data_IF_352827821876
#
_entry.id   IF_352827821876
#
_cell.length_a   1.000
_cell.length_b   1.000
_cell.length_c   1.000
_cell.angle_alpha   90.00
_cell.angle_beta   90.00
_cell.angle_gamma   90.00
#
_symmetry.space_group_name_H-M   'P 1'
#
loop_
_entity.id
_entity.type
_entity.pdbx_description
1 polymer ?
#
# COMPACT_ATOMS: atom_id res chain seq x y z
N UNK A 1 11.87 30.31 -19.93
CA UNK A 1 11.42 29.13 -20.88
C UNK A 1 12.09 27.70 -20.43
N UNK A 2 13.52 28.02 -19.37
CA UNK A 2 14.11 26.90 -18.54
C UNK A 2 13.54 26.26 -18.07
N UNK A 3 12.00 26.43 -16.79
CA UNK A 3 11.55 25.56 -16.24
C UNK A 3 10.69 24.82 -16.84
N UNK A 4 10.04 24.93 -17.79
CA UNK A 4 9.45 23.33 -18.57
C UNK A 4 10.17 22.43 -18.70
N UNK A 5 11.25 22.23 -19.68
CA UNK A 5 12.29 21.22 -19.95
C UNK A 5 12.61 20.24 -18.64
N UNK A 6 13.22 21.05 -17.98
CA UNK A 6 14.12 20.40 -16.87
C UNK A 6 12.21 19.71 -15.98
N UNK A 7 11.34 20.24 -15.61
CA UNK A 7 10.30 19.23 -14.88
C UNK A 7 8.98 18.36 -15.82
N UNK A 8 9.54 18.60 -17.10
CA UNK A 8 9.44 17.54 -18.60
C UNK A 8 10.41 16.31 -18.21
N UNK A 9 11.80 16.62 -18.45
CA UNK A 9 12.88 15.70 -18.03
C UNK A 9 12.89 14.49 -16.72
N UNK A 10 12.14 15.44 -15.42
CA UNK A 10 12.18 14.98 -14.23
C UNK A 10 11.17 14.11 -14.22
N UNK A 11 10.71 14.33 -14.80
CA UNK A 11 8.88 13.81 -14.64
C UNK A 11 8.78 12.43 -15.43
N UNK A 12 9.74 12.35 -16.44
CA UNK A 12 10.04 11.49 -17.72
C UNK A 12 10.97 10.68 -16.84
N UNK A 13 11.87 10.86 -15.79
CA UNK A 13 12.58 9.59 -15.21
C UNK A 13 12.14 8.96 -14.23
N UNK A 14 10.69 9.79 -13.40
CA UNK A 14 9.90 9.06 -12.31
C UNK A 14 9.24 7.87 -12.66
N UNK A 15 8.51 7.94 -13.97
CA UNK A 15 7.67 7.34 -14.79
C UNK A 15 7.66 6.50 -16.06
N UNK A 16 9.33 6.43 -15.44
CA UNK A 16 10.40 5.33 -16.01
C UNK A 16 10.08 3.56 -16.19
N UNK A 17 9.68 2.98 -16.86
CA UNK A 17 9.27 1.49 -16.50
C UNK A 17 7.56 1.41 -16.01
N UNK A 18 7.21 2.51 -16.19
CA UNK A 18 5.48 1.79 -15.55
C UNK A 18 4.47 1.96 -16.55
N UNK A 19 3.53 1.43 -16.98
CA UNK A 19 2.33 1.69 -18.28
C UNK A 19 2.40 3.07 -18.66
N UNK A 20 2.62 3.10 -19.97
CA UNK A 20 2.58 3.68 -20.67
C UNK A 20 3.53 4.86 -20.99
N UNK A 21 4.55 4.73 -20.26
CA UNK A 21 6.24 4.99 -20.19
C UNK A 21 7.43 3.68 -20.17
N UNK A 22 6.54 2.63 -20.77
CA UNK A 22 8.30 1.85 -21.13
C UNK A 22 8.71 1.85 -22.39
N UNK A 23 9.85 1.68 -22.46
CA UNK A 23 11.10 1.32 -23.38
C UNK A 23 10.02 0.13 -24.52
N UNK A 24 10.92 0.65 -25.47
CA UNK A 24 9.98 -0.35 -26.77
C UNK A 24 10.98 -1.92 -25.87
N UNK A 25 11.65 -2.02 -25.29
CA UNK A 25 12.59 -3.03 -25.08
C UNK A 25 12.32 -3.83 -23.67
N UNK A 26 11.28 -2.48 -22.58
CA UNK A 26 10.20 -3.20 -21.94
C UNK A 26 8.80 -3.92 -22.16
N UNK A 27 8.45 -3.00 -23.28
CA UNK A 27 7.11 -3.60 -23.76
C UNK A 27 7.22 -5.05 -24.54
N UNK A 28 8.08 -4.91 -24.82
CA UNK A 28 8.86 -6.44 -25.63
C UNK A 28 8.66 -7.31 -24.56
N UNK A 29 9.09 -7.07 -23.36
CA UNK A 29 9.48 -8.15 -21.75
C UNK A 29 8.47 -8.18 -21.78
N UNK A 30 7.71 -6.96 -21.64
CA UNK A 30 6.02 -7.11 -20.55
C UNK A 30 5.24 -8.22 -21.81
N UNK A 31 5.29 -7.61 -23.01
CA UNK A 31 4.17 -8.74 -23.96
C UNK A 31 4.92 -10.19 -23.82
N UNK A 32 6.26 -10.47 -23.92
CA UNK A 32 6.93 -11.86 -23.45
C UNK A 32 6.20 -12.19 -22.16
N UNK A 33 6.39 -11.63 -21.00
CA UNK A 33 5.83 -11.97 -19.92
C UNK A 33 4.32 -12.15 -19.76
N UNK A 34 3.51 -11.29 -20.20
CA UNK A 34 1.99 -11.42 -20.17
C UNK A 34 1.38 -12.83 -21.07
N UNK A 35 2.73 -13.20 -21.93
CA UNK A 35 2.13 -14.52 -22.76
C UNK A 35 2.63 -15.41 -22.66
N UNK A 36 3.83 -15.77 -21.40
CA UNK A 36 4.31 -16.50 -20.66
C UNK A 36 3.17 -17.20 -19.21
N UNK A 37 2.73 -16.21 -18.47
CA UNK A 37 1.76 -16.15 -17.50
C UNK A 37 0.25 -16.81 -17.90
N UNK A 38 -0.41 -16.08 -19.21
CA UNK A 38 -1.18 -16.84 -19.44
C UNK A 38 -1.21 -18.39 -20.04
N UNK A 39 0.45 -18.94 -20.67
CA UNK A 39 0.22 -20.20 -21.47
C UNK A 39 0.55 -21.01 -19.87
N UNK A 40 1.08 -20.17 -18.56
CA UNK A 40 1.45 -21.15 -17.65
C UNK A 40 0.06 -21.32 -16.47
N UNK A 41 -1.07 -20.52 -17.05
CA UNK A 41 -2.19 -20.09 -16.23
C UNK A 41 -2.18 -19.21 -15.39
N UNK A 42 -1.23 -18.87 -14.86
CA UNK A 42 -1.16 -18.22 -13.65
C UNK A 42 -1.58 -16.70 -14.18
N UNK A 43 -2.10 -16.43 -15.32
CA UNK A 43 -2.93 -14.70 -15.65
C UNK A 43 -3.76 -15.32 -16.95
N UNK A 44 -4.88 -14.58 -16.58
CA UNK A 44 -5.87 -14.71 -17.69
C UNK A 44 -6.47 -13.40 -18.22
N UNK A 45 -6.07 -12.52 -18.82
CA UNK A 45 -6.69 -10.85 -18.73
C UNK A 45 -8.56 -11.22 -18.73
N UNK A 46 -8.98 -10.64 -17.62
CA UNK A 46 -10.35 -10.16 -17.09
C UNK A 46 -10.98 -12.13 -16.49
N UNK A 47 -10.26 -12.41 -16.27
CA UNK A 47 -10.56 -14.06 -14.63
C UNK A 47 -9.71 -13.78 -13.95
N UNK A 48 -9.97 -13.93 -12.77
CA UNK A 48 -9.53 -14.29 -11.35
C UNK A 48 -9.97 -12.81 -10.54
N UNK A 49 -8.69 -12.72 -9.65
CA UNK A 49 -9.09 -11.46 -8.96
C UNK A 49 -8.75 -10.20 -9.38
N UNK A 50 -9.80 -9.33 -9.45
CA UNK A 50 -9.30 -7.85 -10.03
C UNK A 50 -7.83 -7.69 -9.74
N UNK A 51 -7.16 -7.86 -8.65
CA UNK A 51 -5.96 -7.14 -8.46
C UNK A 51 -4.86 -7.68 -8.99
N UNK A 52 -4.91 -8.91 -9.55
CA UNK A 52 -3.83 -9.29 -10.38
C UNK A 52 -4.14 -9.06 -12.11
N UNK A 53 -3.66 -7.89 -12.50
CA UNK A 53 -3.78 -7.43 -13.85
C UNK A 53 -2.66 -6.68 -13.68
N UNK A 54 -2.57 -6.22 -15.41
CA UNK A 54 -1.50 -5.38 -16.35
C UNK A 54 -0.07 -4.55 -14.60
N UNK A 55 -1.01 -4.31 -14.11
CA UNK A 55 0.00 -3.31 -13.12
C UNK A 55 0.57 -4.12 -12.61
N UNK A 56 -0.07 -5.08 -11.95
CA UNK A 56 0.86 -6.12 -10.69
C UNK A 56 1.80 -6.76 -11.60
N UNK A 57 1.35 -7.20 -12.76
CA UNK A 57 2.20 -8.10 -13.64
C UNK A 57 3.70 -7.03 -13.35
N UNK A 58 3.11 -5.82 -14.12
CA UNK A 58 4.63 -4.83 -14.53
C UNK A 58 4.98 -4.85 -13.18
N UNK A 59 4.33 -4.77 -12.13
CA UNK A 59 5.55 -4.54 -11.09
C UNK A 59 6.06 -5.87 -10.57
N UNK A 60 5.92 -7.22 -10.83
CA UNK A 60 6.98 -8.35 -10.83
C UNK A 60 7.84 -8.16 -11.30
N UNK A 61 7.70 -7.97 -13.16
CA UNK A 61 8.47 -7.90 -14.04
C UNK A 61 9.77 -6.68 -13.82
N UNK A 62 9.42 -5.79 -12.93
CA UNK A 62 9.93 -4.54 -12.66
C UNK A 62 10.84 -5.11 -11.48
N UNK A 63 10.65 -5.90 -10.38
CA UNK A 63 10.63 -6.28 -9.06
C UNK A 63 12.02 -7.35 -9.92
N UNK A 64 12.02 -7.41 -11.09
CA UNK A 64 13.27 -8.80 -11.26
C UNK A 64 13.63 -8.25 -12.85
N UNK A 65 14.07 -6.89 -12.93
CA UNK A 65 14.99 -6.40 -13.67
C UNK A 65 14.24 -6.43 -15.12
N UNK A 66 12.79 -6.69 -15.39
CA UNK A 66 12.51 -6.72 -16.52
C UNK A 66 12.78 -9.11 -16.92
N UNK A 67 13.57 -9.82 -15.63
CA UNK A 67 13.85 -10.75 -16.69
C UNK A 67 12.46 -11.51 -15.89
N UNK A 68 11.96 -12.22 -17.08
CA UNK A 68 11.00 -13.24 -17.25
C UNK A 68 10.77 -14.32 -16.53
N UNK A 69 11.15 -14.75 -16.48
CA UNK A 69 11.80 -16.31 -15.69
C UNK A 69 11.60 -15.98 -14.07
N UNK A 70 12.07 -15.52 -14.00
CA UNK A 70 12.58 -14.46 -12.63
C UNK A 70 10.83 -14.21 -12.16
N UNK A 71 10.32 -13.12 -12.86
CA UNK A 71 9.14 -12.42 -12.79
C UNK A 71 8.38 -13.35 -12.79
N UNK A 72 8.19 -14.79 -13.54
CA UNK A 72 7.32 -15.79 -13.31
C UNK A 72 7.24 -16.41 -11.98
N UNK A 73 8.60 -16.94 -11.63
CA UNK A 73 8.78 -17.95 -10.90
C UNK A 73 8.01 -17.08 -9.71
N UNK A 74 8.50 -15.71 -9.01
CA UNK A 74 7.77 -14.94 -8.11
C UNK A 74 6.54 -14.29 -8.12
N UNK A 75 5.55 -14.28 -9.21
CA UNK A 75 4.21 -14.51 -9.44
C UNK A 75 3.64 -15.80 -8.78
N UNK A 76 4.06 -17.12 -9.70
CA UNK A 76 3.53 -18.00 -9.55
C UNK A 76 3.60 -18.39 -7.77
N UNK A 77 4.76 -18.61 -6.74
CA UNK A 77 5.25 -18.45 -5.35
C UNK A 77 4.04 -17.73 -5.14
N UNK A 78 3.70 -16.56 -5.19
CA UNK A 78 2.89 -15.50 -4.65
C UNK A 78 1.34 -16.07 -4.97
N UNK A 79 0.76 -15.74 -5.81
CA UNK A 79 -0.39 -17.34 -5.97
C UNK A 79 -0.46 -18.09 -5.31
N UNK A 80 0.58 -19.28 -5.15
CA UNK A 80 0.27 -20.43 -4.17
C UNK A 80 0.45 -19.92 -3.03
N UNK A 81 1.31 -19.22 -2.27
CA UNK A 81 1.22 -18.48 -1.34
C UNK A 81 -0.43 -17.90 -0.65
N UNK A 82 -0.68 -17.21 -1.64
CA UNK A 82 -2.23 -17.12 -1.37
C UNK A 82 -3.27 -17.67 -1.19
N UNK A 83 -3.03 -18.86 -1.76
CA UNK A 83 -3.93 -19.91 -2.10
C UNK A 83 -4.17 -20.53 -0.96
N UNK A 84 -2.36 -21.20 -0.34
CA UNK A 84 -2.35 -21.58 0.55
C UNK A 84 -2.89 -21.42 2.16
N UNK A 85 -2.86 -19.67 2.06
CA UNK A 85 -2.95 -19.03 3.49
C UNK A 85 -4.54 -18.74 3.16
N UNK A 86 -5.15 -18.70 2.28
CA UNK A 86 -6.35 -18.31 2.28
C UNK A 86 -6.95 -16.90 2.37
N UNK A 87 -6.36 -16.65 1.21
CA UNK A 87 -5.97 -14.84 1.97
C UNK A 87 -6.94 -14.12 1.23
N UNK A 88 -7.74 -14.30 0.14
CA UNK A 88 -8.94 -13.91 -0.01
C UNK A 88 -10.21 -13.61 1.45
N UNK A 89 -9.99 -15.17 1.85
CA UNK A 89 -10.96 -15.42 2.91
C UNK A 89 -10.34 -14.84 4.08
N UNK A 90 -9.07 -14.72 4.56
CA UNK A 90 -8.71 -14.17 5.68
C UNK A 90 -8.90 -12.64 5.61
N UNK A 91 -9.30 -11.98 4.39
CA UNK A 91 -9.78 -10.25 4.73
C UNK A 91 -10.80 -10.28 4.21
N UNK A 92 -11.64 -11.13 3.72
CA UNK A 92 -13.11 -11.07 3.58
C UNK A 92 -13.93 -11.44 4.93
N UNK A 93 -13.26 -11.96 5.85
CA UNK A 93 -14.05 -12.46 6.95
C UNK A 93 -13.18 -12.10 8.14
N UNK A 94 -12.10 -10.41 8.20
CA UNK A 94 -11.32 -10.11 9.09
C UNK A 94 -12.08 -9.46 9.97
N UNK A 95 -12.29 -9.52 11.18
CA UNK A 95 -13.04 -9.02 12.13
C UNK A 95 -12.76 -7.26 12.22
N UNK A 96 -13.79 -6.24 11.95
CA UNK A 96 -13.60 -5.57 11.84
C UNK A 96 -13.00 -4.49 12.94
N UNK A 97 -13.51 -5.02 14.38
CA UNK A 97 -12.73 -4.39 15.66
C UNK A 97 -11.24 -4.78 15.50
N UNK A 98 -11.10 -5.75 15.09
CA UNK A 98 -9.49 -6.23 15.04
C UNK A 98 -8.67 -5.82 13.88
N UNK A 99 -9.58 -5.42 12.49
CA UNK A 99 -8.63 -4.45 11.94
C UNK A 99 -8.74 -3.46 11.91
N UNK A 100 -9.25 -2.46 12.90
CA UNK A 100 -9.05 -1.29 13.50
C UNK A 100 -8.09 -1.39 14.40
N UNK A 101 -7.57 -2.00 15.22
CA UNK A 101 -6.82 -2.21 16.26
C UNK A 101 -5.35 -2.51 15.29
N UNK A 102 -5.43 -3.13 13.88
CA UNK A 102 -4.16 -4.05 13.28
C UNK A 102 -3.94 -2.34 12.31
N UNK A 103 -4.69 -2.07 12.11
CA UNK A 103 -4.46 -0.55 11.55
C UNK A 103 -3.30 0.67 11.92
N UNK A 104 -3.33 0.26 13.35
CA UNK A 104 -2.99 0.81 14.32
C UNK A 104 -1.40 0.46 14.35
N UNK A 105 -1.04 -0.93 14.37
CA UNK A 105 0.26 -1.32 14.05
C UNK A 105 1.22 -1.00 13.23
N UNK A 106 0.72 -1.13 12.07
CA UNK A 106 1.41 -1.06 11.05
C UNK A 106 1.19 0.29 10.65
N UNK A 107 1.59 0.82 9.41
CA UNK A 107 1.79 2.41 8.10
C UNK A 107 -0.34 2.43 8.07
N UNK A 108 -0.03 3.54 8.54
CA UNK A 108 -1.96 4.12 8.31
C UNK A 108 -1.85 4.94 6.97
N UNK A 109 -3.04 4.78 6.10
CA UNK A 109 -3.49 5.73 5.07
C UNK A 109 -4.39 6.97 6.11
N UNK A 110 -3.49 8.45 5.29
CA UNK A 110 -3.92 9.45 6.32
C UNK A 110 -5.17 9.69 5.36
N UNK A 111 -5.77 8.83 4.72
CA UNK A 111 -6.96 9.31 3.49
C UNK A 111 -6.72 10.88 2.64
N UNK A 112 -5.24 11.30 2.41
CA UNK A 112 -4.49 11.93 1.41
C UNK A 112 -3.97 11.72 0.44
N UNK A 113 -3.35 12.00 -0.48
CA UNK A 113 -2.17 11.80 -1.80
C UNK A 113 -1.42 12.74 -1.31
N UNK A 114 -0.38 12.29 -2.33
CA UNK A 114 0.93 12.82 -2.61
C UNK A 114 0.72 13.52 -3.68
N UNK A 115 1.34 14.66 -4.24
CA UNK A 115 1.91 15.49 -5.29
C UNK A 115 1.41 14.81 -6.73
N UNK A 116 1.60 13.16 -6.70
CA UNK A 116 1.24 12.04 -8.04
C UNK A 116 0.10 11.56 -7.81
N UNK A 117 -0.21 11.94 -6.79
CA UNK A 117 -1.72 10.90 -6.64
C UNK A 117 -1.44 9.74 -5.59
N UNK A 118 -0.37 9.42 -4.96
CA UNK A 118 0.06 8.36 -4.32
C UNK A 118 -0.44 8.57 -3.15
N UNK A 119 -1.31 6.93 -2.23
CA UNK A 119 -1.49 7.70 -1.01
C UNK A 119 -0.56 7.64 -0.12
N UNK A 120 -1.01 8.83 0.68
CA UNK A 120 0.09 8.91 2.04
C UNK A 120 -0.21 8.17 3.63
N UNK A 121 0.89 7.21 3.80
CA UNK A 121 0.64 6.72 4.77
C UNK A 121 1.59 6.95 5.86
N UNK A 122 1.21 7.28 7.01
CA UNK A 122 1.96 7.11 8.35
C UNK A 122 2.19 6.15 9.32
N UNK A 123 3.75 6.00 9.99
CA UNK A 123 3.69 4.69 10.70
C UNK A 123 4.43 5.76 11.81
N UNK A 124 4.00 5.31 13.06
CA UNK A 124 4.31 5.93 14.07
C UNK A 124 4.81 4.77 14.91
N UNK A 125 6.26 4.51 15.06
CA UNK A 125 6.95 3.34 15.72
C UNK A 125 6.93 3.41 17.43
N UNK A 126 6.41 4.43 18.05
CA UNK A 126 6.61 4.85 19.29
C UNK A 126 5.42 4.20 20.16
N UNK A 127 4.09 3.55 19.52
CA UNK A 127 3.29 3.67 20.20
C UNK A 127 2.77 1.59 19.55
N UNK A 128 3.63 1.39 18.66
CA UNK A 128 3.90 0.12 18.44
C UNK A 128 3.29 -0.66 19.45
N UNK A 129 4.12 -1.23 20.79
CA UNK A 129 3.52 -2.03 21.83
C UNK A 129 2.24 -1.59 21.91
N UNK A 130 1.66 -0.68 22.58
CA UNK A 130 0.31 -0.22 22.88
C UNK A 130 -0.52 -0.69 22.00
N UNK A 131 -0.22 -0.31 20.76
CA UNK A 131 -1.13 -1.00 19.51
C UNK A 131 -1.41 -2.20 19.46
N UNK A 132 0.05 -3.43 19.61
CA UNK A 132 -0.10 -4.80 19.46
C UNK A 132 -0.49 -5.18 20.36
N UNK A 133 -1.00 -4.88 21.45
CA UNK A 133 -1.13 -5.53 22.88
C UNK A 133 -3.08 -4.92 22.60
N UNK A 134 -3.52 -3.85 21.79
CA UNK A 134 -5.21 -3.86 21.69
C UNK A 134 -5.25 -4.63 20.57
N UNK A 135 -4.55 -4.80 19.62
CA UNK A 135 -4.82 -5.63 18.29
C UNK A 135 -4.98 -7.94 18.55
N UNK A 136 -4.22 -7.71 19.87
CA UNK A 136 -3.65 -8.92 21.01
C UNK A 136 -5.36 -9.43 21.38
N UNK A 137 -5.96 -8.21 21.74
CA UNK A 137 -6.95 -8.06 22.87
C UNK A 137 -8.70 -8.10 21.78
N UNK A 138 -8.08 -7.89 20.75
CA UNK A 138 -9.49 -7.65 19.85
C UNK A 138 -9.82 -8.81 18.92
N UNK A 139 -8.23 -9.56 18.74
CA UNK A 139 -8.79 -10.84 18.00
C UNK A 139 -8.78 -12.27 18.01
N UNK A 140 -10.35 -12.39 18.00
CA UNK A 140 -10.46 -13.52 17.99
C UNK A 140 -9.78 -14.29 17.03
N UNK A 141 -9.20 -13.99 16.03
CA UNK A 141 -8.04 -14.50 14.65
C UNK A 141 -7.28 -15.52 15.48
N UNK A 142 -6.50 -14.60 16.70
CA UNK A 142 -5.31 -14.80 17.33
C UNK A 142 -6.02 -16.60 18.12
N UNK A 143 -7.11 -16.78 18.67
CA UNK A 143 -7.83 -17.61 19.57
C UNK A 143 -8.31 -18.64 18.21
N UNK A 144 -8.70 -18.37 17.47
CA UNK A 144 -9.18 -19.26 16.35
C UNK A 144 -7.86 -19.34 15.10
N UNK A 145 -6.67 -19.94 15.57
CA UNK A 145 -5.61 -20.33 14.81
C UNK A 145 -5.26 -22.08 14.49
N UNK A 146 -6.71 -22.31 14.63
CA UNK A 146 -6.70 -24.09 14.43
C UNK A 146 -6.49 -24.43 12.95
N UNK A 147 -5.22 -25.51 13.24
CA UNK A 147 -5.10 -25.91 11.79
C UNK A 147 -4.39 -25.24 11.00
N UNK A 148 -3.04 -24.47 10.73
CA UNK A 148 -2.35 -24.47 9.99
C UNK A 148 -2.15 -25.35 8.89
N UNK A 149 -2.04 -25.26 7.92
CA UNK A 149 -1.30 -26.47 6.79
C UNK A 149 -0.16 -26.43 6.73
N UNK A 150 0.76 -27.66 6.60
CA UNK A 150 2.13 -27.77 6.98
C UNK A 150 2.51 -27.22 6.20
N UNK A 151 2.28 -26.77 4.73
CA UNK A 151 2.91 -25.91 3.62
C UNK A 151 3.08 -24.78 4.47
N UNK A 152 3.78 -23.85 4.75
CA UNK A 152 4.03 -22.48 4.69
C UNK A 152 3.19 -21.47 5.12
N UNK A 153 3.01 -21.79 6.93
CA UNK A 153 1.70 -20.84 7.18
C UNK A 153 2.51 -19.27 7.51
N UNK A 154 1.22 -18.44 7.01
CA UNK A 154 1.66 -16.98 7.68
C UNK A 154 1.61 -16.74 8.99
N UNK A 155 2.78 -16.28 9.92
CA UNK A 155 3.13 -16.27 11.26
C UNK A 155 1.59 -15.34 11.76
N UNK A 156 1.23 -15.71 12.54
CA UNK A 156 -0.42 -14.83 13.17
C UNK A 156 -0.17 -13.76 13.30
N UNK A 157 0.96 -13.10 13.93
CA UNK A 157 1.44 -11.55 13.71
C UNK A 157 1.42 -11.36 12.68
N UNK A 158 1.60 -11.66 11.24
CA UNK A 158 1.63 -11.15 10.16
C UNK A 158 0.58 -10.80 9.34
N UNK A 159 -0.38 -11.98 9.62
CA UNK A 159 -1.83 -12.27 9.11
C UNK A 159 -2.52 -10.93 9.28
N UNK A 160 -2.34 -9.91 10.32
CA UNK A 160 -2.79 -8.59 9.89
C UNK A 160 -1.90 -7.47 8.96
N UNK A 161 -0.54 -7.83 8.51
CA UNK A 161 0.38 -7.49 7.58
C UNK A 161 -0.64 -7.62 6.66
N UNK A 162 -0.95 -8.55 6.29
CA UNK A 162 -1.27 -9.23 5.01
C UNK A 162 -2.84 -8.32 4.58
N UNK A 163 -4.03 -8.43 5.87
CA UNK A 163 -5.27 -7.97 5.85
C UNK A 163 -5.16 -6.54 5.35
N UNK A 164 -3.70 -5.51 5.96
CA UNK A 164 -3.67 -4.48 5.52
C UNK A 164 -2.79 -3.91 4.07
N UNK A 165 -2.02 -5.05 3.47
CA UNK A 165 -1.86 -5.09 2.12
C UNK A 165 -2.56 -5.18 1.19
N UNK A 166 -3.74 -6.20 1.68
CA UNK A 166 -5.26 -6.75 0.47
C UNK A 166 -6.11 -5.04 0.76
N UNK A 167 -6.00 -4.76 1.96
CA UNK A 167 -6.85 -2.96 1.79
C UNK A 167 -6.26 -2.04 1.12
N UNK A 168 -4.90 -1.97 1.05
CA UNK A 168 -4.17 -1.09 -0.03
C UNK A 168 -4.02 -1.17 -0.94
N UNK A 169 -4.31 -2.67 -1.64
CA UNK A 169 -4.40 -2.97 -3.15
C UNK A 169 -5.69 -3.22 -3.68
N UNK A 170 -6.77 -3.49 -2.71
CA UNK A 170 -8.27 -4.09 -3.26
C UNK A 170 -8.74 -2.86 -2.75
N UNK A 171 -8.36 -1.82 -2.37
CA UNK A 171 -9.46 -0.63 -2.09
C UNK A 171 -8.27 0.69 -2.12
N UNK A 172 -7.28 0.91 -1.46
CA UNK A 172 -6.76 2.52 -1.73
C UNK A 172 -5.81 2.78 -2.64
N UNK A 173 -5.40 1.70 -3.37
CA UNK A 173 -4.68 1.69 -4.67
C UNK A 173 -5.79 2.16 -5.79
N UNK A 174 -6.89 1.05 -5.94
CA UNK A 174 -8.27 1.31 -6.72
C UNK A 174 -8.86 2.52 -6.42
N UNK A 175 -9.50 2.96 -5.67
CA UNK A 175 -9.91 4.40 -5.11
C UNK A 175 -8.62 5.98 -5.72
N UNK A 176 -7.52 5.64 -5.43
CA UNK A 176 -6.63 6.87 -6.09
C UNK A 176 -6.71 7.09 -7.41
N UNK A 177 -6.49 5.46 -7.99
CA UNK A 177 -6.70 5.44 -9.52
C UNK A 177 -8.24 6.15 -10.26
N UNK A 178 -9.26 5.98 -9.26
CA UNK A 178 -10.45 5.98 -9.99
C UNK A 178 -10.57 8.15 -9.77
N UNK A 179 -9.76 8.78 -9.03
CA UNK A 179 -9.22 10.27 -9.24
C UNK A 179 -8.64 10.76 -9.98
N UNK A 180 -9.19 11.50 -11.41
CA UNK A 180 -8.08 12.08 -12.35
C UNK A 180 -7.22 13.07 -12.14
N UNK A 181 -7.62 13.48 -10.82
CA UNK A 181 -6.66 15.38 -10.38
C UNK A 181 -5.39 14.79 -9.81
N UNK A 182 -4.91 14.05 -10.55
CA UNK A 182 -3.27 13.54 -10.61
C UNK A 182 -2.13 14.14 -11.66
N UNK A 183 -1.41 14.34 -12.22
CA UNK A 183 -0.11 14.07 -12.56
C UNK A 183 -0.05 13.54 -13.49
N UNK A 184 -0.30 12.95 -14.86
CA UNK A 184 -0.94 11.33 -15.94
C UNK A 184 -1.56 10.51 -15.22
N UNK A 185 -2.99 10.64 -15.40
CA UNK A 185 -4.17 10.06 -15.05
C UNK A 185 -3.87 8.75 -15.75
N UNK A 186 -3.14 8.71 -17.11
CA UNK A 186 -3.16 7.41 -17.92
C UNK A 186 -2.63 6.94 -17.11
N UNK A 187 -1.49 6.56 -16.43
CA UNK A 187 -0.58 5.57 -15.81
C UNK A 187 -0.52 5.69 -14.18
N UNK A 188 -1.36 4.61 -14.00
CA UNK A 188 -1.84 3.80 -12.85
C UNK A 188 -1.42 4.00 -11.47
N UNK A 189 -1.71 4.34 -10.63
CA UNK A 189 -0.96 4.45 -8.82
C UNK A 189 -0.92 2.97 -8.62
N UNK A 190 0.46 2.61 -8.34
CA UNK A 190 0.72 1.31 -8.18
C UNK A 190 1.47 1.49 -7.06
N UNK A 191 2.29 2.36 -6.43
CA UNK A 191 3.06 2.51 -5.38
C UNK A 191 2.37 3.39 -4.09
N UNK A 192 3.27 3.57 -2.78
CA UNK A 192 2.67 4.58 -1.59
C UNK A 192 3.82 5.55 -1.43
N UNK A 193 3.46 6.39 -0.34
CA UNK A 193 4.15 7.14 -0.35
C UNK A 193 4.49 7.14 1.46
N UNK A 194 5.55 6.87 2.35
CA UNK A 194 5.09 6.58 3.85
C UNK A 194 6.19 7.49 4.40
N UNK A 195 5.51 8.09 5.43
CA UNK A 195 6.42 8.70 6.53
C UNK A 195 6.91 7.87 7.63
N UNK A 196 7.40 7.57 8.09
CA UNK A 196 8.55 6.98 9.24
C UNK A 196 8.67 7.47 10.51
N UNK A 197 7.81 7.73 11.81
CA UNK A 197 8.44 8.68 12.62
C UNK A 197 8.58 7.48 13.54
N UNK A 198 10.31 7.73 13.69
CA UNK A 198 10.94 7.11 14.95
C UNK A 198 11.37 7.68 16.15
N UNK A 199 10.46 8.48 16.56
CA UNK A 199 10.93 9.53 17.48
C UNK A 199 10.24 8.87 18.52
N UNK A 200 11.26 9.28 19.78
CA UNK A 200 10.92 8.81 21.24
C UNK A 200 10.98 7.04 20.87
N UNK A 201 11.74 6.10 20.02
CA UNK A 201 11.69 5.15 20.19
C UNK A 201 13.35 4.90 20.49
N UNK A 202 13.29 3.84 21.97
CA UNK A 202 14.39 3.26 22.34
C UNK A 202 14.93 2.17 21.53
N UNK A 203 16.34 2.02 21.96
CA UNK A 203 17.08 1.47 21.33
C UNK A 203 16.47 -0.06 21.48
N UNK A 204 16.07 -0.46 23.01
CA UNK A 204 16.13 -1.80 22.84
C UNK A 204 14.28 -2.57 22.39
N UNK A 205 13.51 -1.26 22.29
CA UNK A 205 12.14 -0.91 21.54
C UNK A 205 12.57 -1.93 20.71
N UNK A 206 13.38 -1.06 19.47
CA UNK A 206 13.69 -1.61 18.60
C UNK A 206 14.40 -2.40 18.64
N UNK A 207 15.54 -3.18 18.63
CA UNK A 207 15.54 -4.15 18.88
C UNK A 207 14.74 -5.76 19.11
N UNK A 208 13.86 -5.79 19.94
CA UNK A 208 12.62 -6.30 20.36
C UNK A 208 11.79 -6.21 19.18
N UNK A 209 11.69 -5.36 18.53
CA UNK A 209 11.14 -5.48 16.79
C UNK A 209 11.64 -5.76 15.68
N UNK A 210 13.17 -6.22 15.54
CA UNK A 210 13.93 -6.23 14.82
C UNK A 210 13.43 -7.39 13.92
N UNK A 211 13.40 -9.12 14.57
CA UNK A 211 13.07 -9.74 13.82
C UNK A 211 11.64 -9.96 13.58
N UNK A 212 10.64 -9.07 14.08
CA UNK A 212 9.10 -9.22 13.57
C UNK A 212 9.54 -7.89 12.08
N UNK A 213 9.83 -6.91 12.08
CA UNK A 213 10.25 -5.64 11.34
C UNK A 213 10.84 -6.98 9.98
N UNK A 214 11.92 -7.84 10.20
CA UNK A 214 12.71 -8.31 9.18
C UNK A 214 11.41 -9.41 8.40
N UNK A 215 10.81 -10.18 9.40
CA UNK A 215 9.57 -11.13 8.49
C UNK A 215 8.76 -10.12 7.88
N UNK A 216 8.33 -8.85 8.23
CA UNK A 216 7.46 -8.27 7.52
C UNK A 216 7.69 -7.86 5.83
N UNK A 217 9.14 -7.11 6.42
CA UNK A 217 9.96 -7.07 4.79
C UNK A 217 10.24 -8.11 4.07
N UNK A 218 10.49 -9.54 4.89
CA UNK A 218 10.84 -10.61 3.77
C UNK A 218 9.15 -10.77 3.16
N UNK A 219 8.04 -10.68 4.28
CA UNK A 219 7.11 -11.03 3.36
C UNK A 219 6.60 -10.27 2.25
N UNK A 220 6.61 -8.90 2.25
CA UNK A 220 6.34 -7.83 1.57
C UNK A 220 7.47 -7.89 0.23
N UNK A 221 8.36 -8.16 0.44
CA UNK A 221 9.24 -7.95 -0.96
C UNK A 221 8.87 -9.43 -1.40
N UNK A 222 8.58 -10.60 -1.15
CA UNK A 222 7.77 -11.61 -1.71
C UNK A 222 7.18 -11.19 -2.53
N UNK A 223 6.14 -10.96 -1.77
CA UNK A 223 4.48 -10.95 -2.24
C UNK A 223 3.94 -9.57 -2.71
N UNK A 224 4.49 -8.59 -2.17
CA UNK A 224 3.84 -7.24 -2.72
C UNK A 224 4.35 -6.46 -3.16
N UNK A 225 5.80 -6.87 -4.06
CA UNK A 225 7.02 -6.23 -5.01
C UNK A 225 6.24 -4.77 -5.40
N UNK A 226 7.89 -3.65 -5.11
CA UNK A 226 7.45 -2.60 -6.25
C UNK A 226 5.81 -1.60 -5.96
N UNK A 227 5.38 -1.56 -4.46
CA UNK A 227 4.87 -0.96 -3.65
C UNK A 227 4.74 0.14 -3.17
N UNK A 228 6.62 0.41 -2.99
CA UNK A 228 7.07 1.73 -2.01
C UNK A 228 7.66 2.84 -3.43
N UNK A 229 7.01 3.70 -2.72
CA UNK A 229 7.56 5.12 -4.11
C UNK A 229 8.48 5.58 -3.20
N UNK A 230 8.43 6.27 -1.92
CA UNK A 230 9.08 6.61 -1.20
C UNK A 230 9.03 6.46 0.23
N UNK A 231 10.11 6.85 1.37
CA UNK A 231 10.01 6.29 2.78
C UNK A 231 11.17 7.37 3.12
N UNK A 232 10.22 8.18 4.10
CA UNK A 232 10.57 9.23 4.76
C UNK A 232 10.70 9.47 6.40
N UNK A 233 12.15 8.65 6.60
CA UNK A 233 12.51 8.49 8.00
C UNK A 233 12.52 9.32 9.07
N UNK A 234 11.72 9.62 9.86
CA UNK A 234 12.25 11.22 10.77
C UNK A 234 12.66 10.85 12.07
N UNK A 235 12.91 11.65 12.76
CA UNK A 235 13.08 11.57 14.23
C UNK A 235 14.27 10.59 14.66
N UNK A 236 15.28 9.89 13.60
CA UNK A 236 15.92 9.18 13.63
C UNK A 236 16.84 9.31 15.22
N UNK A 237 17.10 8.90 16.09
CA UNK A 237 17.98 9.10 17.10
C UNK A 237 19.58 8.47 17.22
N UNK A 238 20.12 8.99 17.94
CA UNK A 238 21.58 8.64 17.66
C UNK A 238 22.18 7.56 17.59
N UNK A 239 21.40 6.20 17.78
CA UNK A 239 21.67 5.27 17.62
C UNK A 239 21.21 4.44 15.91
N UNK A 240 20.65 5.50 15.53
CA UNK A 240 19.81 5.05 14.01
C UNK A 240 20.74 4.29 13.20
N UNK A 241 22.49 4.97 12.85
CA UNK A 241 22.96 4.42 11.63
C UNK A 241 23.69 3.58 11.92
N UNK A 242 23.28 2.83 13.32
CA UNK A 242 23.82 1.22 13.54
C UNK A 242 22.56 0.70 13.13
N UNK A 243 21.16 1.01 13.53
CA UNK A 243 20.22 0.66 12.97
C UNK A 243 20.04 0.24 11.66
N UNK A 244 20.21 1.29 11.05
CA UNK A 244 20.30 1.53 9.12
C UNK A 244 21.54 0.42 8.65
N UNK A 245 22.35 0.24 9.12
CA UNK A 245 23.51 -0.71 8.96
C UNK A 245 22.87 -2.26 8.32
N UNK A 246 21.80 -2.60 9.55
CA UNK A 246 21.39 -3.68 9.78
C UNK A 246 19.94 -3.71 8.00
N UNK A 247 19.02 -2.59 8.69
CA UNK A 247 17.85 -2.62 7.18
C UNK A 247 18.06 -2.33 6.26
N UNK A 248 19.67 -1.96 5.74
CA UNK A 248 19.32 -1.50 4.35
C UNK A 248 20.13 -3.23 3.79
N UNK A 249 20.08 -4.17 4.60
CA UNK A 249 20.54 -5.42 3.87
C UNK A 249 19.54 -5.93 3.81
N UNK A 250 18.44 -5.67 3.98
CA UNK A 250 16.73 -6.58 3.97
C UNK A 250 16.24 -5.85 2.63
N UNK A 251 16.64 -4.82 2.29
CA UNK A 251 16.27 -4.25 1.20
C UNK A 251 17.27 -4.53 -0.30
N UNK A 252 16.58 -4.42 -1.65
CA UNK A 252 17.60 -4.41 -2.74
C UNK A 252 18.30 -3.02 -3.01
N UNK A 253 18.76 -2.47 -3.80
CA UNK A 253 19.55 -1.04 -4.16
C UNK A 253 18.30 -0.04 -4.50
N UNK A 254 17.24 -0.64 -5.26
CA UNK A 254 15.97 0.41 -5.85
C UNK A 254 15.10 0.63 -4.72
N UNK A 255 14.88 -0.06 -3.98
CA UNK A 255 13.92 -0.05 -2.88
C UNK A 255 14.66 0.83 -1.76
N UNK A 256 16.58 0.84 -1.57
CA UNK A 256 17.36 2.14 -0.52
C UNK A 256 17.21 3.10 -1.38
N UNK A 257 17.20 3.37 -2.50
CA UNK A 257 17.51 4.87 -3.04
C UNK A 257 16.17 5.64 -2.37
N UNK A 258 14.71 4.88 -2.49
CA UNK A 258 13.58 5.48 -1.93
C UNK A 258 13.50 6.41 -0.87
N UNK A 259 14.84 5.28 -0.02
CA UNK A 259 14.84 6.25 1.34
C UNK A 259 15.24 7.37 2.14
N UNK A 260 14.46 7.89 2.93
CA UNK A 260 14.80 9.14 2.93
C UNK A 260 15.04 9.89 4.56
N UNK A 261 15.80 9.42 5.32
CA UNK A 261 16.52 9.73 6.37
C UNK A 261 16.84 10.99 6.75
N UNK A 262 15.80 11.56 7.22
CA UNK A 262 15.86 13.45 7.90
C UNK A 262 16.14 14.00 9.00
N UNK A 263 16.90 15.30 8.92
CA UNK A 263 16.97 15.47 10.60
C UNK A 263 15.55 16.28 10.55
N UNK A 264 15.55 16.89 12.02
CA UNK A 264 14.31 17.61 12.36
C UNK A 264 14.30 18.85 11.18
N UNK A 265 15.14 19.76 11.45
CA UNK A 265 15.46 20.68 9.79
C UNK A 265 15.42 20.23 8.70
N UNK A 266 15.36 19.14 8.41
CA UNK A 266 15.10 18.68 7.00
C UNK A 266 13.74 18.36 6.62
N UNK A 267 13.05 17.71 7.24
CA UNK A 267 11.53 17.48 7.47
C UNK A 267 10.91 18.21 6.83
N UNK A 268 9.80 19.06 7.21
CA UNK A 268 9.14 20.20 6.55
C UNK A 268 9.67 20.73 4.70
N UNK A 269 10.98 21.27 5.01
CA UNK A 269 10.99 21.43 3.64
C UNK A 269 11.24 20.34 2.36
N UNK A 270 11.51 19.45 2.77
CA UNK A 270 12.07 17.77 2.20
C UNK A 270 9.89 17.46 1.72
N UNK A 271 9.23 17.55 2.70
CA UNK A 271 8.02 16.46 2.13
C UNK A 271 7.16 17.20 1.70
N UNK A 272 7.85 18.76 1.69
CA UNK A 272 6.44 19.63 0.89
C UNK A 272 7.03 19.71 -0.05
N UNK A 273 8.10 19.10 -1.13
CA UNK A 273 8.39 18.92 -1.72
C UNK A 273 7.62 17.65 -2.87
N UNK A 274 6.88 17.17 -2.02
CA UNK A 274 6.06 15.68 -2.86
C UNK A 274 4.58 15.40 -1.90
N UNK A 275 4.75 16.56 -1.12
CA UNK A 275 2.63 16.54 -0.67
C UNK A 275 2.62 18.13 -0.37
N UNK A 276 1.08 18.11 -1.13
CA UNK A 276 0.61 19.76 -0.78
C UNK A 276 0.82 19.81 0.86
N UNK A 277 0.77 20.98 1.44
CA UNK A 277 0.39 21.18 2.69
C UNK A 277 -0.76 20.51 3.64
N UNK A 278 -1.45 20.92 2.82
CA UNK A 278 -3.57 20.04 2.97
C UNK A 278 -3.26 18.62 3.22
N UNK A 279 -2.33 18.32 2.74
CA UNK A 279 -2.07 16.35 2.60
C UNK A 279 -1.14 16.19 3.64
N UNK A 280 -0.56 17.02 3.79
CA UNK A 280 0.88 16.94 4.84
C UNK A 280 0.52 16.84 6.50
N UNK A 281 0.12 15.76 7.61
CA UNK A 281 -0.27 16.35 8.53
C UNK A 281 0.64 17.77 9.79
N UNK A 282 -0.08 17.99 10.46
CA UNK A 282 0.46 19.57 11.17
C UNK A 282 1.60 18.48 11.72
N UNK A 283 1.85 17.54 12.48
CA UNK A 283 2.79 17.54 12.97
C UNK A 283 3.52 17.23 12.21
N UNK A 284 4.31 17.20 10.99
CA UNK A 284 5.20 17.16 10.03
C UNK A 284 5.49 18.54 9.08
N UNK A 285 4.80 19.50 10.05
CA UNK A 285 4.97 20.93 9.26
C UNK A 285 3.83 20.96 7.91
N UNK A 286 2.79 20.45 7.83
CA UNK A 286 1.49 20.38 6.56
C UNK A 286 0.33 21.12 7.62
N UNK A 287 -0.74 20.83 7.02
CA UNK A 287 -2.18 21.80 7.36
C UNK A 287 -3.03 20.73 7.78
N UNK A 288 -2.50 19.65 7.23
CA UNK A 288 -4.10 18.18 7.49
C UNK A 288 -4.21 18.16 8.93
N UNK A 289 -5.27 18.32 9.44
CA UNK A 289 -5.88 18.11 10.95
C UNK A 289 -5.88 16.05 10.63
N UNK A 290 -4.80 15.45 11.33
CA UNK A 290 -4.99 13.92 11.47
C UNK A 290 -3.32 13.66 12.38
N UNK A 291 -3.86 13.13 13.19
CA UNK A 291 -3.10 12.16 14.12
C UNK A 291 -3.48 10.79 14.12
N UNK A 292 -2.17 10.48 14.45
CA UNK A 292 -1.64 8.84 14.23
C UNK A 292 -2.71 8.01 15.03
N UNK A 293 -3.92 7.29 14.29
CA UNK A 293 -4.31 6.45 14.51
C UNK A 293 -6.31 7.12 14.56
N UNK A 294 -6.13 8.36 13.86
CA UNK A 294 -7.50 8.70 13.15
C UNK A 294 -8.32 7.87 12.22
N UNK A 295 -9.21 7.60 11.85
CA UNK A 295 -9.57 7.40 10.35
C UNK A 295 -9.01 8.15 9.14
N UNK A 296 -9.05 7.96 8.25
CA UNK A 296 -8.58 8.43 7.26
C UNK A 296 -9.36 9.71 6.89
N UNK A 297 -9.04 10.90 6.51
CA UNK A 297 -9.60 12.31 5.93
C UNK A 297 -9.10 11.94 4.84
N UNK A 298 -10.16 11.99 3.92
CA UNK A 298 -10.34 11.74 2.17
C UNK A 298 -10.14 13.51 2.16
N UNK A 299 -9.33 13.55 1.06
CA UNK A 299 -9.55 15.16 -0.04
C UNK A 299 -11.03 15.11 -0.35
N UNK A 300 -11.25 16.34 -0.77
CA UNK A 300 -12.27 16.67 -1.40
C UNK A 300 -12.41 16.34 -2.53
N UNK A 301 -11.59 16.14 -3.44
CA UNK A 301 -12.01 15.71 -5.04
C UNK A 301 -12.29 14.22 -4.64
N UNK A 302 -11.54 12.86 -3.78
CA UNK A 302 -12.02 12.07 -3.65
C UNK A 302 -13.89 11.81 -3.05
N UNK A 303 -14.31 13.15 -2.07
CA UNK A 303 -15.38 12.82 -1.48
C UNK A 303 -16.22 13.44 -2.52
N UNK A 304 -15.75 14.28 -3.63
CA UNK A 304 -16.73 15.10 -4.98
C UNK A 304 -17.26 14.05 -5.66
N UNK A 305 -15.98 12.70 -5.89
CA UNK A 305 -16.15 12.27 -6.71
C UNK A 305 -16.74 10.95 -6.65
N UNK A 306 -16.32 10.37 -5.30
CA UNK A 306 -16.83 8.90 -4.68
C UNK A 306 -18.46 9.47 -3.59
N UNK A 307 -19.82 8.87 -4.10
CA UNK A 307 -20.42 9.53 -3.16
C UNK A 307 -21.05 8.61 -1.90
N UNK A 308 -20.47 8.70 -0.70
CA UNK A 308 -21.02 8.02 0.39
C UNK A 308 -19.56 8.19 0.97
N UNK A 309 -18.09 8.10 0.53
CA UNK A 309 -16.97 8.47 1.15
C UNK A 309 -17.24 9.97 2.32
N UNK A 310 -16.94 10.27 2.82
CA UNK A 310 -16.62 11.20 3.83
C UNK A 310 -15.62 10.92 5.29
N UNK A 311 -14.72 12.11 5.55
CA UNK A 311 -14.13 11.83 6.50
C UNK A 311 -14.94 11.44 8.18
N UNK A 312 -16.07 12.65 8.38
CA UNK A 312 -17.09 12.33 9.28
C UNK A 312 -17.20 11.24 9.38
N UNK A 313 -17.62 10.61 8.79
CA UNK A 313 -18.57 9.20 8.35
C UNK A 313 -17.97 7.77 7.74
N UNK A 314 -16.97 7.99 8.35
CA UNK A 314 -15.39 7.23 7.68
C UNK A 314 -15.92 5.62 8.27
N UNK A 315 -16.39 4.67 7.00
CA UNK A 315 -16.54 3.19 7.14
C UNK A 315 -15.76 2.55 7.93
N UNK A 316 -15.77 1.98 8.86
CA UNK A 316 -14.75 0.97 9.70
C UNK A 316 -14.04 -0.26 8.67
N UNK A 317 -13.24 -1.01 9.35
CA UNK A 317 -12.90 -2.44 8.47
C UNK A 317 -12.25 -2.55 7.06
N UNK A 318 -12.33 -4.03 6.58
CA UNK A 318 -11.53 -4.23 5.15
C UNK A 318 -12.92 -3.09 3.99
N UNK A 319 -12.12 -2.89 3.05
CA UNK A 319 -13.00 -1.96 2.34
C UNK A 319 -12.54 -2.71 0.82
N UNK A 320 -13.18 -2.83 -0.27
CA UNK A 320 -13.10 -3.04 -1.62
C UNK A 320 -13.76 -2.27 -2.36
N UNK A 321 -12.64 -2.13 -3.71
CA UNK A 321 -13.07 -1.05 -4.84
C UNK A 321 -13.52 -2.33 -5.93
N UNK A 322 -14.79 -1.99 -6.55
CA UNK A 322 -14.90 -2.80 -7.40
C UNK A 322 -15.60 -2.15 -8.41
N UNK A 323 -14.82 -2.40 -9.77
CA UNK A 323 -15.11 -1.60 -10.65
C UNK A 323 -16.39 -1.94 -11.76
N UNK A 324 -17.36 -1.68 -12.14
CA UNK A 324 -18.61 -1.53 -12.68
C UNK A 324 -18.66 -1.45 -14.15
N UNK A 325 -19.54 -2.41 -14.57
CA UNK A 325 -19.72 -1.84 -16.23
C UNK A 325 -19.91 -1.19 -17.05
N UNK A 326 -19.47 0.00 -17.51
CA UNK A 326 -20.17 1.44 -18.27
C UNK A 326 -18.79 2.33 -17.65
N UNK A 327 -18.60 1.77 -16.94
CA UNK A 327 -16.87 2.96 -15.96
C UNK A 327 -17.44 3.20 -14.78
N UNK A 328 -16.30 3.74 -13.97
CA UNK A 328 -16.41 3.82 -12.71
C UNK A 328 -16.34 2.55 -11.73
N UNK A 329 -17.22 2.95 -10.31
CA UNK A 329 -16.44 1.55 -9.32
C UNK A 329 -17.39 2.24 -8.39
N UNK A 330 -17.38 1.01 -7.12
CA UNK A 330 -18.48 1.34 -5.86
C UNK A 330 -17.27 0.83 -5.06
N UNK A 331 -17.50 1.41 -3.67
CA UNK A 331 -16.59 0.46 -2.22
C UNK A 331 -17.82 -0.23 -1.97
N UNK A 332 -16.73 -1.09 -1.22
CA UNK A 332 -17.84 -2.83 -0.63
C UNK A 332 -17.28 -2.85 0.27
N UNK A 333 -18.08 -2.35 2.02
CA UNK A 333 -17.34 -3.39 2.86
C UNK A 333 -17.76 -4.64 3.15
N UNK A 334 -16.08 -4.93 2.98
CA UNK A 334 -16.30 -6.24 3.90
C UNK A 334 -15.69 -6.29 5.18
N UNK A 335 -15.55 -8.06 5.77
CA UNK A 335 -15.20 -8.17 6.82
C UNK A 335 -16.43 -8.93 7.65
N UNK A 336 -15.97 -9.36 9.33
CA UNK A 336 -17.30 -9.32 9.76
C UNK A 336 -17.32 -8.85 11.17
N UNK A 337 -18.83 -8.25 11.77
CA UNK A 337 -19.09 -8.14 13.18
C UNK A 337 -19.83 -9.01 14.16
N UNK A 338 -19.20 -9.54 14.94
CA UNK A 338 -19.75 -9.96 16.05
C UNK A 338 -19.71 -11.53 15.34
N UNK A 339 -19.03 -11.89 13.92
CA UNK A 339 -18.94 -13.02 13.23
C UNK A 339 -20.01 -13.35 12.18
N UNK A 340 -20.79 -12.14 11.84
CA UNK A 340 -21.61 -11.88 10.90
C UNK A 340 -21.11 -11.59 9.49
N UNK A 341 -20.59 -12.15 8.46
CA UNK A 341 -20.25 -11.61 7.33
C UNK A 341 -20.64 -10.45 6.73
N UNK A 342 -19.71 -9.07 6.41
CA UNK A 342 -20.57 -8.14 6.14
C UNK A 342 -19.89 -7.85 4.03
N UNK A 343 -20.87 -7.39 3.97
CA UNK A 343 -20.81 -6.99 2.19
C UNK A 343 -21.73 -6.01 1.85
N UNK A 344 -21.36 -4.88 1.75
CA UNK A 344 -22.54 -3.97 1.56
C UNK A 344 -21.48 -2.91 0.52
N UNK A 345 -22.29 -2.01 -0.63
CA UNK A 345 -22.07 -1.23 -0.63
C UNK A 345 -22.26 0.07 0.01
N UNK A 346 -21.41 0.69 0.36
CA UNK A 346 -21.25 2.30 1.40
C UNK A 346 -20.70 3.02 0.13
N UNK A 347 -20.14 3.13 -0.86
CA UNK A 347 -19.71 4.00 -1.77
C UNK A 347 -19.59 3.85 -2.95
N UNK A 348 -20.22 4.97 -3.86
CA UNK A 348 -20.29 5.13 -5.48
C UNK A 348 -19.87 6.06 -6.20
N UNK A 349 -18.72 5.36 -7.35
CA UNK A 349 -18.46 6.65 -8.37
C UNK A 349 -19.44 7.28 -9.14
N UNK A 350 -19.89 8.61 -8.70
CA UNK A 350 -21.01 9.17 -9.54
C UNK A 350 -20.64 9.06 -11.26
N UNK A 351 -21.55 8.33 -11.60
CA UNK A 351 -21.52 8.36 -13.29
C UNK A 351 -21.13 9.89 -13.65
N UNK A 352 -20.05 9.99 -14.57
CA UNK A 352 -20.22 11.10 -15.61
C UNK A 352 -21.94 11.44 -16.17
N UNK A 353 -22.78 12.35 -15.31
CA UNK A 353 -24.07 12.76 -16.16
C UNK A 353 -23.36 13.66 -17.00
N UNK A 354 -23.56 13.40 -18.20
CA UNK A 354 -23.62 13.96 -19.43
C UNK A 354 -22.28 14.43 -20.21
N UNK A 355 -21.80 13.13 -20.59
CA UNK A 355 -21.56 13.16 -22.52
C UNK A 355 -22.40 12.62 -23.26
N UNK A 356 -23.62 13.17 -23.72
CA UNK A 356 -24.00 12.68 -24.77
C UNK A 356 -24.05 13.66 -26.27
#
# INVERSE_FOLDING_TARGET
MATSESETEASASVLDGQIGHLSAEQEAKFAEFKAVCEKEGVYTPGKGRATLNEVTLLRYLRARKFEVNDALKQLKDTETWRETNKLDELYDTFDIDAFEEARKVYHQWTGRRDISGRPVYVYEISHIKTHMQSFEKSSTILKNAGSASASDPIPPKLRMLCALYENMSEFVLPLCNAIPDRPNPETPVSTTSHIVDISNVGLMQFWNLKGHMQAASTLATAHYPETLDRLFILGAPSFFPTVWGWIKRWFDPVTTSKIFILSAADVQPTLTRFMRPADLPKKYGGELEWEYGMPPNVDGEIVSAVKGLAADKWVRGPLRWVPQPGGGGQVVARGTDKGKARDEVVAVLGGSEGAA
#
